data_IF_483263599990
#
_entry.id   IF_483263599990
#
_cell.length_a   1.000
_cell.length_b   1.000
_cell.length_c   1.000
_cell.angle_alpha   90.00
_cell.angle_beta   90.00
_cell.angle_gamma   90.00
#
_symmetry.space_group_name_H-M   'P 1'
#
loop_
_entity.id
_entity.type
_entity.pdbx_description
1 polymer ?
#
# COMPACT_ATOMS: atom_id res chain seq x y z
N UNK A 1 18.48 1.27 7.25
CA UNK A 1 17.77 1.89 6.67
C UNK A 1 17.37 1.83 5.24
N UNK A 2 16.39 1.52 4.87
CA UNK A 2 15.96 1.17 3.93
C UNK A 2 16.38 2.39 2.58
N UNK A 3 17.17 2.26 1.55
CA UNK A 3 17.40 3.33 0.70
C UNK A 3 18.86 4.07 0.82
N UNK A 4 19.72 3.64 1.80
CA UNK A 4 21.12 4.53 2.12
C UNK A 4 22.11 3.91 0.50
N UNK A 5 21.75 2.86 0.40
CA UNK A 5 22.73 2.74 -1.02
C UNK A 5 21.83 2.74 -2.19
N UNK A 6 20.90 3.46 -2.24
CA UNK A 6 19.92 3.36 -3.79
C UNK A 6 19.52 4.80 -3.93
N UNK A 7 20.36 5.52 -4.58
CA UNK A 7 20.13 7.48 -4.61
C UNK A 7 18.85 7.20 -5.74
N UNK A 8 18.67 6.33 -6.42
CA UNK A 8 17.84 6.54 -7.39
C UNK A 8 16.25 6.71 -6.69
N UNK A 9 16.15 6.05 -5.64
CA UNK A 9 14.92 5.72 -4.85
C UNK A 9 14.62 7.09 -4.50
N UNK A 10 15.25 7.68 -4.37
CA UNK A 10 15.03 9.39 -3.86
C UNK A 10 13.71 10.22 -5.17
N UNK A 11 14.21 9.76 -6.31
CA UNK A 11 13.86 10.57 -7.61
C UNK A 11 12.96 9.56 -8.09
N UNK A 12 11.67 8.54 -7.64
CA UNK A 12 10.82 7.95 -7.68
C UNK A 12 9.57 8.36 -6.65
N UNK A 13 8.35 7.41 -6.89
CA UNK A 13 7.28 7.97 -5.95
C UNK A 13 7.96 6.52 -5.01
N UNK A 14 7.12 7.13 -3.73
CA UNK A 14 7.50 6.03 -2.28
C UNK A 14 5.54 5.78 -2.02
N UNK A 15 5.06 4.85 -1.91
CA UNK A 15 3.53 4.37 -1.86
C UNK A 15 3.44 3.82 -0.41
N UNK A 16 2.78 4.60 0.66
CA UNK A 16 2.17 4.04 1.64
C UNK A 16 1.58 2.74 1.33
N UNK A 17 1.55 1.88 1.99
CA UNK A 17 1.51 0.41 1.97
C UNK A 17 0.46 -0.07 3.15
N UNK A 18 -0.64 -1.19 3.61
CA UNK A 18 -1.27 -1.97 4.32
C UNK A 18 -0.35 -3.43 3.82
N UNK A 19 0.40 -4.00 5.11
CA UNK A 19 1.35 -5.32 4.95
C UNK A 19 0.27 -6.36 5.67
N UNK A 20 -0.04 -7.37 4.66
CA UNK A 20 -0.97 -8.37 4.88
C UNK A 20 -0.01 -8.83 6.47
N UNK A 21 -1.05 -9.40 7.28
CA UNK A 21 -0.87 -9.50 8.52
C UNK A 21 -0.60 -11.41 8.35
N UNK A 22 -1.03 -11.75 7.19
CA UNK A 22 -0.55 -13.46 7.19
C UNK A 22 1.48 -13.22 6.99
N UNK A 23 1.30 -12.31 6.49
CA UNK A 23 3.54 -12.69 6.29
C UNK A 23 3.80 -11.55 7.39
N UNK A 24 3.87 -11.12 8.38
CA UNK A 24 3.85 -10.21 9.37
C UNK A 24 3.35 -10.95 10.96
N UNK A 25 4.00 -11.15 11.94
CA UNK A 25 3.56 -11.22 13.34
C UNK A 25 3.02 -10.11 14.06
N UNK A 26 3.12 -8.58 13.20
CA UNK A 26 2.18 -7.57 13.54
C UNK A 26 2.01 -6.38 12.07
N UNK A 27 0.51 -6.01 12.65
CA UNK A 27 -0.21 -4.96 11.47
C UNK A 27 1.24 -4.16 11.10
N UNK A 28 1.13 -3.72 9.99
CA UNK A 28 2.47 -2.49 9.43
C UNK A 28 1.49 -1.52 8.37
N UNK A 29 1.68 -0.67 8.63
CA UNK A 29 1.90 0.59 7.72
C UNK A 29 3.27 1.22 7.45
N UNK A 30 3.64 0.85 6.04
CA UNK A 30 5.06 1.41 5.77
C UNK A 30 5.37 1.75 4.50
N UNK A 31 6.33 2.58 4.08
CA UNK A 31 6.87 3.13 2.80
C UNK A 31 7.59 1.83 1.96
N UNK A 32 7.02 2.12 0.31
CA UNK A 32 7.68 0.73 -0.13
C UNK A 32 8.00 1.92 -1.77
N UNK A 33 9.18 1.90 -1.69
CA UNK A 33 9.41 2.67 -3.77
C UNK A 33 9.16 2.03 -4.56
N UNK A 34 8.60 2.62 -5.90
CA UNK A 34 7.79 1.82 -6.66
C UNK A 34 8.62 0.35 -7.01
N UNK A 35 10.08 0.62 -7.62
CA UNK A 35 11.03 -0.25 -7.63
C UNK A 35 10.66 -1.96 -7.23
N UNK A 36 9.93 -1.60 -5.97
CA UNK A 36 10.18 -3.51 -4.68
C UNK A 36 8.23 -3.59 -5.30
N UNK A 37 7.64 -2.68 -6.19
CA UNK A 37 6.67 -3.03 -6.19
C UNK A 37 6.06 -3.47 -7.62
N UNK A 38 5.11 -4.67 -7.64
CA UNK A 38 4.86 -5.81 -8.39
C UNK A 38 2.94 -5.45 -8.50
N UNK A 39 2.06 -5.56 -9.52
CA UNK A 39 1.13 -5.59 -9.46
C UNK A 39 0.21 -6.40 -9.51
N UNK A 40 -0.49 -6.76 -8.33
CA UNK A 40 -1.01 -8.08 -8.10
C UNK A 40 -2.57 -7.54 -8.17
N UNK A 41 -3.76 -8.27 -9.10
CA UNK A 41 -5.02 -7.93 -8.84
C UNK A 41 -6.36 -9.50 -8.25
N UNK A 42 -7.15 -9.11 -8.02
CA UNK A 42 -7.92 -10.39 -8.06
C UNK A 42 -7.54 -10.99 -6.29
N UNK A 43 -6.72 -10.10 -5.75
CA UNK A 43 -6.06 -10.52 -4.27
C UNK A 43 -6.69 -9.83 -2.97
N UNK A 44 -7.34 -10.05 -2.04
CA UNK A 44 -7.17 -9.81 -0.61
C UNK A 44 -6.57 -9.74 -0.04
N UNK A 45 -6.01 -8.80 1.26
CA UNK A 45 -4.94 -9.16 2.14
C UNK A 45 -5.92 -9.33 3.26
N UNK A 46 -5.07 -9.64 4.52
CA UNK A 46 -6.19 -9.22 6.09
C UNK A 46 -5.06 -8.40 6.78
N UNK A 47 -5.86 -7.72 7.03
CA UNK A 47 -5.21 -5.81 7.63
C UNK A 47 -6.53 -5.33 8.11
N UNK A 48 -6.15 -5.05 9.98
CA UNK A 48 -6.90 -3.95 10.30
C UNK A 48 -8.16 -2.93 10.17
N UNK A 49 -6.89 -2.01 9.34
CA UNK A 49 -7.21 -1.12 8.91
C UNK A 49 -7.85 -0.41 7.16
N UNK A 50 -8.14 -1.93 7.00
CA UNK A 50 -8.53 -2.27 5.51
C UNK A 50 -10.27 -1.11 5.57
N UNK A 51 -10.69 -2.04 6.49
CA UNK A 51 -12.28 -0.46 6.76
C UNK A 51 -12.07 0.66 6.99
N UNK A 52 -10.90 0.82 7.85
CA UNK A 52 -10.96 2.27 8.16
C UNK A 52 -10.10 3.47 6.38
N UNK A 53 -9.57 2.41 5.46
CA UNK A 53 -8.90 3.12 4.46
C UNK A 53 -9.71 2.50 3.01
N UNK A 54 -10.57 1.74 2.76
CA UNK A 54 -11.21 1.51 1.92
C UNK A 54 -12.81 1.13 2.04
N UNK A 55 -13.48 1.22 1.20
CA UNK A 55 -14.89 1.25 1.62
C UNK A 55 -15.14 -0.43 0.99
N UNK A 56 -14.75 -0.92 0.39
CA UNK A 56 -14.60 -2.58 -0.10
C UNK A 56 -13.51 -2.65 -1.53
N UNK A 57 -13.46 -4.25 -1.64
CA UNK A 57 -12.87 -4.75 -2.98
C UNK A 57 -13.84 -5.23 -3.80
N UNK A 58 -13.60 -4.80 -5.30
CA UNK A 58 -14.95 -4.98 -5.99
C UNK A 58 -14.53 -5.86 -7.05
N UNK A 59 -14.00 -7.34 -6.41
CA UNK A 59 -13.16 -8.71 -7.23
C UNK A 59 -12.25 -8.20 -7.73
N UNK A 60 -11.56 -7.45 -8.08
CA UNK A 60 -10.22 -6.97 -8.61
C UNK A 60 -9.27 -6.01 -7.83
N UNK A 61 -10.01 -5.01 -7.36
CA UNK A 61 -8.90 -4.45 -6.56
C UNK A 61 -9.53 -3.76 -5.39
N UNK A 62 -9.21 -3.00 -4.32
CA UNK A 62 -9.94 -2.49 -3.18
C UNK A 62 -10.21 -0.59 -3.60
N UNK A 63 -11.20 -0.13 -3.70
CA UNK A 63 -12.02 1.26 -3.83
C UNK A 63 -11.77 2.24 -2.36
N UNK A 64 -10.80 2.97 -2.78
CA UNK A 64 -10.46 4.27 -1.80
C UNK A 64 -11.40 4.77 -0.93
N UNK A 65 -11.65 4.67 0.07
CA UNK A 65 -12.40 6.16 0.94
C UNK A 65 -12.25 7.22 0.67
N UNK A 66 -13.44 8.25 0.17
CA UNK A 66 -13.25 9.62 -0.12
C UNK A 66 -12.14 10.50 0.68
N UNK A 67 -11.58 10.03 1.66
CA UNK A 67 -10.47 11.21 2.49
C UNK A 67 -8.99 10.39 2.15
N UNK A 68 -9.27 9.49 1.98
CA UNK A 68 -7.58 8.01 1.61
C UNK A 68 -7.49 8.87 -0.09
N UNK A 69 -8.71 9.09 -0.90
CA UNK A 69 -8.62 9.72 -2.17
C UNK A 69 -8.03 11.47 -2.48
N UNK A 70 -8.71 11.76 -1.10
CA UNK A 70 -8.19 13.38 -1.27
C UNK A 70 -6.60 13.77 -0.71
N UNK A 71 -6.32 12.30 0.34
CA UNK A 71 -4.94 12.52 0.42
C UNK A 71 -4.20 12.23 -0.67
N UNK A 72 -4.18 11.11 -1.40
CA UNK A 72 -3.57 10.43 -2.38
C UNK A 72 -4.54 10.69 -3.50
N UNK A 73 -4.35 11.91 -4.58
CA UNK A 73 -5.54 11.71 -5.79
C UNK A 73 -4.88 11.54 -7.13
N UNK A 74 -3.33 10.95 -7.03
CA UNK A 74 -2.86 10.18 -8.06
C UNK A 74 -2.62 8.83 -7.87
N UNK A 75 -3.36 8.54 -6.76
CA UNK A 75 -3.19 6.60 -6.65
C UNK A 75 -4.47 5.73 -7.17
#
# INVERSE_FOLDING_TARGET
MHGKNNKEWRNMPNYSILVDTRDRLSPQLTYVPQVNIDLVKNTKIMHPLLDDHFEGFDGAQYIPRPWLKSLYPQD
#
